data_IF_377452580436
#
_entry.id   IF_377452580436
#
_cell.length_a   1.000
_cell.length_b   1.000
_cell.length_c   1.000
_cell.angle_alpha   90.00
_cell.angle_beta   90.00
_cell.angle_gamma   90.00
#
_symmetry.space_group_name_H-M   'P 1'
#
loop_
_entity.id
_entity.type
_entity.pdbx_description
1 polymer ?
#
# COMPACT_ATOMS: atom_id res chain seq x y z
N UNK A 1 12.83 5.19 -3.37
CA UNK A 1 12.91 5.01 -1.65
C UNK A 1 13.67 4.10 -1.54
N UNK A 2 14.51 4.10 -0.35
CA UNK A 2 15.47 2.91 0.42
C UNK A 2 14.51 2.68 1.82
N UNK A 3 15.32 1.05 1.45
CA UNK A 3 14.24 0.25 2.66
C UNK A 3 14.67 0.66 3.94
N UNK A 4 15.64 1.46 4.65
CA UNK A 4 15.81 2.08 6.06
C UNK A 4 15.11 2.73 6.22
N UNK A 5 14.65 4.03 5.40
CA UNK A 5 13.36 4.94 5.44
C UNK A 5 12.23 3.90 5.69
N UNK A 6 12.20 3.21 4.47
CA UNK A 6 10.49 2.23 4.68
C UNK A 6 10.49 1.91 6.27
N UNK A 7 11.53 1.18 6.82
CA UNK A 7 11.83 0.82 8.00
C UNK A 7 10.92 1.38 8.88
N UNK A 8 11.77 2.74 9.43
CA UNK A 8 11.74 4.12 9.94
C UNK A 8 10.14 4.15 9.91
N UNK A 9 9.22 4.64 9.06
CA UNK A 9 7.90 5.06 8.76
C UNK A 9 6.94 3.55 8.90
N UNK A 10 7.49 2.69 8.85
CA UNK A 10 6.74 1.15 9.42
C UNK A 10 6.63 1.26 10.78
N UNK A 11 7.80 1.68 12.24
CA UNK A 11 7.85 1.57 13.06
C UNK A 11 7.19 2.60 13.25
N UNK A 12 6.90 4.17 12.66
CA UNK A 12 6.66 5.40 13.25
C UNK A 12 4.90 5.22 13.14
N UNK A 13 4.67 4.40 12.19
CA UNK A 13 3.12 3.82 11.79
C UNK A 13 2.80 2.80 13.03
N UNK A 14 3.33 2.33 12.82
CA UNK A 14 3.13 0.99 14.18
C UNK A 14 3.17 1.38 15.46
N UNK A 15 3.81 2.05 15.80
CA UNK A 15 3.40 2.84 17.09
C UNK A 15 2.34 4.22 17.31
N UNK A 16 2.22 4.52 16.13
CA UNK A 16 1.05 4.94 16.67
C UNK A 16 -0.36 4.73 16.98
N UNK A 17 -0.61 3.23 15.95
CA UNK A 17 -1.58 1.94 15.97
C UNK A 17 -1.73 1.59 16.86
N UNK A 18 -0.53 1.35 17.77
CA UNK A 18 -0.78 0.47 19.19
C UNK A 18 -1.01 1.83 20.31
N UNK A 19 -0.73 3.06 19.93
CA UNK A 19 -1.34 4.06 21.06
C UNK A 19 -2.73 4.23 21.12
N UNK A 20 -2.96 4.19 19.63
CA UNK A 20 -4.70 4.30 19.72
C UNK A 20 -5.32 3.04 19.76
N UNK A 21 -4.60 1.42 20.48
CA UNK A 21 -5.34 0.53 20.42
C UNK A 21 -5.88 -0.45 19.21
N UNK A 22 -5.05 0.22 18.21
CA UNK A 22 -5.79 -0.63 16.95
C UNK A 22 -4.57 -1.74 16.14
N UNK A 23 -5.19 -2.56 16.02
CA UNK A 23 -3.89 -3.66 15.60
C UNK A 23 -4.54 -4.53 14.18
N UNK A 24 -3.55 -4.17 13.30
CA UNK A 24 -3.47 -4.85 11.88
C UNK A 24 -3.97 -6.72 11.92
N UNK A 25 -4.59 -6.75 10.55
CA UNK A 25 -4.87 -8.13 10.34
C UNK A 25 -3.80 -8.67 9.50
N UNK A 26 -2.72 -9.40 10.10
CA UNK A 26 -1.49 -9.96 8.85
C UNK A 26 -1.87 -10.60 7.70
N UNK A 27 -3.38 -11.13 7.92
CA UNK A 27 -3.64 -11.91 6.40
C UNK A 27 -3.94 -10.55 5.14
N UNK A 28 -4.58 -9.42 5.99
CA UNK A 28 -4.66 -8.14 4.41
C UNK A 28 -3.57 -7.41 4.56
N UNK A 29 -2.08 -7.68 4.83
CA UNK A 29 -0.66 -6.77 5.03
C UNK A 29 -0.34 -7.14 4.26
N UNK A 30 0.31 -5.83 3.50
CA UNK A 30 1.38 -6.51 2.24
C UNK A 30 2.54 -5.56 2.39
N UNK A 31 3.69 -5.64 2.72
CA UNK A 31 5.05 -4.70 3.16
C UNK A 31 6.10 -4.90 1.50
N UNK A 32 6.63 -3.85 1.99
CA UNK A 32 8.40 -3.92 1.00
C UNK A 32 7.71 -3.94 -0.58
N UNK A 33 6.74 -4.12 -1.04
CA UNK A 33 6.32 -4.08 -2.20
C UNK A 33 6.96 -2.93 -3.52
N UNK A 34 6.93 -2.95 -4.38
CA UNK A 34 7.51 -2.75 -5.88
C UNK A 34 6.23 -2.00 -6.14
N UNK A 35 5.34 -2.50 -5.99
CA UNK A 35 3.76 -2.30 -6.23
C UNK A 35 2.89 -3.11 -5.93
N UNK A 36 1.80 -1.96 -5.39
CA UNK A 36 0.67 -2.37 -5.19
C UNK A 36 -0.60 -2.35 -5.24
N UNK A 37 -1.83 -2.94 -5.17
CA UNK A 37 -3.36 -2.03 -5.47
C UNK A 37 -3.85 -1.67 -4.66
N UNK A 38 -4.20 -0.09 -4.56
CA UNK A 38 -5.05 0.56 -3.53
C UNK A 38 -6.00 1.42 -3.83
N UNK A 39 -6.99 1.13 -3.32
CA UNK A 39 -8.28 2.09 -3.60
C UNK A 39 -8.78 1.50 -4.86
N UNK A 40 -8.33 0.17 -5.81
CA UNK A 40 -8.41 0.24 -7.40
C UNK A 40 -7.97 0.66 -8.25
N UNK A 41 -6.49 1.12 -7.64
CA UNK A 41 -5.21 2.20 -8.11
C UNK A 41 -3.89 1.21 -8.40
N UNK A 42 -3.30 0.66 -9.30
CA UNK A 42 -2.01 0.40 -9.11
C UNK A 42 -1.13 1.63 -8.92
N UNK A 43 -0.35 1.43 -7.39
CA UNK A 43 0.73 2.27 -7.03
C UNK A 43 2.38 1.84 -7.37
N UNK A 44 2.63 2.34 -8.06
CA UNK A 44 4.00 1.80 -8.23
C UNK A 44 4.88 2.99 -8.47
N UNK A 45 6.43 2.36 -8.75
CA UNK A 45 7.92 3.48 -8.80
C UNK A 45 7.73 4.86 -9.74
N UNK A 46 6.69 4.15 -10.78
CA UNK A 46 6.15 4.92 -11.87
C UNK A 46 5.05 6.04 -11.56
N UNK A 47 4.19 6.03 -10.95
CA UNK A 47 3.18 6.49 -10.31
C UNK A 47 2.68 5.99 -9.88
N UNK A 48 0.57 6.87 -9.70
CA UNK A 48 -0.39 5.97 -9.83
C UNK A 48 -1.02 5.32 -11.12
N UNK A 49 -1.53 4.79 -11.25
CA UNK A 49 -2.19 4.19 -12.90
C UNK A 49 -3.72 3.09 -12.04
N UNK A 50 -4.55 3.93 -12.66
CA UNK A 50 -6.01 2.97 -13.39
C UNK A 50 -5.93 1.45 -13.14
N UNK A 51 -6.34 0.68 -12.15
CA UNK A 51 -6.20 -1.12 -12.44
C UNK A 51 -7.04 -1.45 -13.88
N UNK A 52 -6.02 -1.81 -14.64
CA UNK A 52 -6.37 -2.01 -16.32
C UNK A 52 -7.66 -3.07 -16.39
N UNK A 53 -7.94 -3.70 -15.34
CA UNK A 53 -9.74 -4.56 -15.42
C UNK A 53 -10.97 -3.35 -15.37
N UNK A 54 -10.38 -2.37 -14.69
CA UNK A 54 -11.53 -0.94 -14.73
C UNK A 54 -11.64 -0.38 -16.09
N UNK A 55 -10.48 0.00 -16.37
CA UNK A 55 -10.52 0.52 -18.26
C UNK A 55 -11.26 -0.34 -19.13
N UNK A 56 -11.15 -2.04 -19.54
CA UNK A 56 -11.72 -2.47 -20.03
C UNK A 56 -12.92 -2.48 -19.58
N UNK A 57 -13.93 -2.06 -18.92
CA UNK A 57 -15.15 -2.33 -18.64
C UNK A 57 -15.76 -1.22 -18.94
N UNK A 58 -15.04 -0.09 -19.58
CA UNK A 58 -15.25 0.84 -20.07
C UNK A 58 -15.11 1.31 -21.26
N UNK A 59 -14.76 0.01 -21.95
CA UNK A 59 -14.53 -0.03 -23.81
C UNK A 59 -15.33 -0.64 -24.38
N UNK A 60 -16.03 -1.49 -23.81
CA UNK A 60 -17.24 -2.24 -24.40
C UNK A 60 -18.34 -1.56 -23.95
#
# INVERSE_FOLDING_TARGET
VNLELHLLHLEQVFNKLLAGKFYLKESKCIFAQRQLEYLGHIVSVTGVQPEPSKIQAMVN
#
